data_IF_410287957732
#
_entry.id   IF_410287957732
#
_cell.length_a   1.000
_cell.length_b   1.000
_cell.length_c   1.000
_cell.angle_alpha   90.00
_cell.angle_beta   90.00
_cell.angle_gamma   90.00
#
_symmetry.space_group_name_H-M   'P 1'
#
loop_
_entity.id
_entity.type
_entity.pdbx_description
1 polymer ?
#
# COMPACT_ATOMS: atom_id res chain seq x y z
N UNK A 1 -2.46 -9.95 -2.74
CA UNK A 1 -2.65 -11.08 -3.67
C UNK A 1 -1.79 -10.94 -4.66
N UNK A 2 -1.70 -9.70 -5.38
CA UNK A 2 -0.69 -10.00 -6.75
C UNK A 2 1.09 -10.32 -6.81
N UNK A 3 1.48 -11.45 -7.05
CA UNK A 3 2.94 -12.01 -6.63
C UNK A 3 3.37 -11.95 -7.76
N UNK A 4 3.66 -11.00 -9.06
CA UNK A 4 4.45 -10.51 -9.63
C UNK A 4 5.40 -9.18 -9.35
N UNK A 5 6.88 -9.64 -9.65
CA UNK A 5 7.75 -8.44 -9.52
C UNK A 5 8.37 -8.32 -10.79
N UNK A 6 9.24 -6.98 -10.89
CA UNK A 6 9.86 -6.68 -11.39
C UNK A 6 11.45 -6.96 -11.20
N UNK A 7 11.85 -7.27 -10.09
CA UNK A 7 13.17 -7.51 -9.57
C UNK A 7 13.81 -8.58 -10.56
N UNK A 8 14.69 -8.05 -11.10
CA UNK A 8 15.98 -9.02 -11.56
C UNK A 8 16.12 -10.21 -10.48
N UNK A 9 16.04 -11.85 -10.73
CA UNK A 9 16.16 -12.74 -10.25
C UNK A 9 16.77 -13.78 -10.94
N UNK A 10 18.10 -13.73 -10.85
CA UNK A 10 18.85 -14.70 -11.76
C UNK A 10 18.88 -16.25 -11.22
N UNK A 11 18.74 -16.18 -10.10
CA UNK A 11 18.79 -17.46 -9.48
C UNK A 11 17.28 -18.40 -9.31
N UNK A 12 16.53 -17.09 -9.16
CA UNK A 12 15.18 -18.21 -9.77
C UNK A 12 14.38 -18.45 -8.28
N UNK A 13 14.96 -17.33 -7.12
CA UNK A 13 14.15 -17.62 -5.98
C UNK A 13 12.26 -17.39 -6.05
N UNK A 14 12.28 -16.89 -6.85
CA UNK A 14 10.51 -16.34 -7.12
C UNK A 14 9.95 -17.45 -7.34
N UNK A 15 10.22 -18.59 -8.03
CA UNK A 15 9.75 -19.97 -8.18
C UNK A 15 9.70 -20.89 -6.93
N UNK A 16 10.88 -20.45 -5.91
CA UNK A 16 10.81 -21.54 -4.74
C UNK A 16 9.86 -20.46 -4.14
N UNK A 17 9.60 -19.25 -3.86
CA UNK A 17 8.82 -18.05 -3.40
C UNK A 17 7.12 -18.98 -3.48
N UNK A 18 7.11 -19.54 -5.06
CA UNK A 18 5.77 -19.76 -4.95
C UNK A 18 5.54 -21.03 -4.96
N UNK A 19 6.25 -21.64 -4.90
CA UNK A 19 6.31 -23.23 -4.36
C UNK A 19 5.60 -22.81 -2.81
N UNK A 20 6.70 -22.63 -2.14
CA UNK A 20 6.17 -22.61 -0.57
C UNK A 20 4.88 -21.94 -0.67
N UNK A 21 4.47 -20.98 -0.71
CA UNK A 21 2.87 -20.35 -1.09
C UNK A 21 1.96 -21.73 -1.38
N UNK A 22 2.24 -22.06 -2.14
CA UNK A 22 1.57 -23.41 -3.10
C UNK A 22 1.39 -24.85 -1.42
N UNK A 23 2.46 -24.64 -1.01
CA UNK A 23 2.91 -26.06 -0.07
C UNK A 23 1.98 -25.29 1.28
N UNK A 24 1.80 -24.36 1.46
CA UNK A 24 1.07 -23.41 2.58
C UNK A 24 -0.25 -23.11 1.99
N UNK A 25 -0.73 -23.42 1.06
CA UNK A 25 -2.39 -23.54 1.01
C UNK A 25 -2.68 -22.73 -0.69
N UNK A 26 -1.72 -22.09 -1.07
CA UNK A 26 -2.13 -21.41 -2.43
C UNK A 26 -2.66 -22.29 -3.57
N UNK A 27 -3.26 -21.68 -4.74
CA UNK A 27 -3.68 -22.96 -5.77
C UNK A 27 -2.27 -22.76 -6.53
N UNK A 28 -2.64 -24.16 -6.91
CA UNK A 28 -1.27 -24.41 -7.95
C UNK A 28 -1.06 -23.91 -9.25
N UNK A 29 -2.59 -23.03 -9.53
CA UNK A 29 -2.14 -21.74 -11.49
C UNK A 29 -1.12 -21.23 -11.02
N UNK A 30 -0.74 -20.44 -9.44
CA UNK A 30 -0.01 -19.65 -9.57
C UNK A 30 1.86 -19.53 -10.16
N UNK A 31 1.68 -21.11 -9.73
CA UNK A 31 3.51 -21.39 -10.90
C UNK A 31 2.99 -21.27 -12.28
N UNK A 32 2.22 -21.88 -12.98
CA UNK A 32 2.02 -21.40 -14.19
C UNK A 32 1.61 -20.02 -14.85
N UNK A 33 0.79 -19.12 -14.10
CA UNK A 33 0.15 -17.79 -14.18
C UNK A 33 1.41 -16.87 -14.73
N UNK A 34 1.61 -15.84 -15.47
CA UNK A 34 2.35 -14.69 -16.21
C UNK A 34 1.98 -13.67 -14.75
N UNK A 35 0.87 -13.67 -14.42
CA UNK A 35 0.10 -12.75 -13.48
C UNK A 35 -0.74 -13.23 -12.22
N UNK A 36 0.70 -14.50 -11.39
CA UNK A 36 0.03 -14.46 -10.17
C UNK A 36 -1.00 -13.73 -9.02
N UNK A 37 -2.41 -14.46 -8.62
CA UNK A 37 -2.63 -13.98 -8.20
C UNK A 37 -3.46 -14.71 -6.84
N UNK A 38 -3.43 -14.59 -5.52
CA UNK A 38 -3.94 -15.43 -4.49
C UNK A 38 -5.24 -15.17 -4.76
N UNK A 39 -5.55 -13.87 -4.24
CA UNK A 39 -6.88 -13.49 -3.84
C UNK A 39 -6.57 -13.42 -1.72
N UNK A 40 -7.19 -11.96 -1.52
CA UNK A 40 -7.07 -11.26 -0.02
C UNK A 40 -7.33 -12.51 1.06
N UNK A 41 -8.80 -13.47 0.87
CA UNK A 41 -9.30 -13.95 1.74
C UNK A 41 -8.81 -15.42 2.11
N UNK A 42 -7.77 -15.82 0.42
CA UNK A 42 -7.00 -17.05 0.46
C UNK A 42 -5.90 -17.12 1.18
N UNK A 43 -5.15 -15.61 0.97
CA UNK A 43 -4.00 -15.43 1.77
C UNK A 43 -3.89 -15.41 3.29
N UNK A 44 -4.93 -15.18 3.61
CA UNK A 44 -5.02 -15.72 5.57
C UNK A 44 -4.86 -17.28 5.67
N UNK A 45 -5.42 -17.98 4.76
CA UNK A 45 -5.26 -19.37 4.92
C UNK A 45 -3.27 -19.82 4.67
N UNK A 46 -3.30 -19.48 3.64
CA UNK A 46 -1.06 -19.31 3.39
C UNK A 46 -0.41 -19.33 4.31
N UNK A 47 -1.06 -17.67 5.01
CA UNK A 47 0.05 -17.09 5.76
C UNK A 47 -0.29 -18.07 7.16
N UNK A 48 -1.37 -18.71 7.79
CA UNK A 48 -1.48 -19.67 8.10
C UNK A 48 -0.64 -21.07 8.43
N UNK A 49 -0.61 -21.55 6.76
CA UNK A 49 0.03 -22.16 6.09
C UNK A 49 1.73 -22.59 6.58
N UNK A 50 1.72 -21.14 6.27
CA UNK A 50 3.82 -20.36 6.26
C UNK A 50 3.91 -20.78 7.72
N UNK A 51 3.11 -20.16 8.70
CA UNK A 51 3.32 -20.65 9.59
C UNK A 51 3.51 -21.67 10.62
N UNK A 52 2.62 -22.52 10.09
CA UNK A 52 2.64 -23.60 10.35
C UNK A 52 3.82 -24.65 10.12
N UNK A 53 4.37 -24.73 8.80
CA UNK A 53 5.71 -24.69 8.82
C UNK A 53 6.57 -24.20 9.06
N UNK A 54 6.84 -22.65 9.77
CA UNK A 54 8.20 -22.37 10.39
C UNK A 54 7.88 -22.74 11.72
N UNK A 55 6.99 -23.45 12.24
CA UNK A 55 7.09 -24.28 14.06
C UNK A 55 7.43 -25.39 13.70
N UNK A 56 6.99 -26.08 13.05
CA UNK A 56 7.28 -27.38 12.21
C UNK A 56 8.74 -27.87 11.73
N UNK A 57 9.26 -27.10 11.61
CA UNK A 57 10.90 -26.96 11.44
C UNK A 57 12.02 -26.46 12.08
N UNK A 58 11.02 -26.17 13.54
CA UNK A 58 11.43 -25.73 14.82
C UNK A 58 11.91 -24.41 14.90
N UNK A 59 11.46 -23.43 13.90
CA UNK A 59 11.01 -21.99 14.20
C UNK A 59 9.80 -22.02 15.33
N UNK A 60 10.10 -20.63 16.16
CA UNK A 60 9.21 -20.03 16.82
C UNK A 60 8.64 -18.50 16.11
N UNK A 61 7.49 -18.72 16.20
CA UNK A 61 6.54 -17.67 15.92
C UNK A 61 5.78 -16.70 17.47
N UNK A 62 6.19 -15.65 17.82
CA UNK A 62 5.89 -15.05 18.83
C UNK A 62 5.02 -13.53 18.48
N UNK A 63 3.64 -13.55 18.81
CA UNK A 63 2.58 -12.75 19.37
C UNK A 63 2.43 -11.76 20.18
N UNK A 64 2.14 -10.61 20.07
CA UNK A 64 2.47 -9.95 21.31
C UNK A 64 3.76 -9.32 21.44
N UNK A 65 4.71 -9.40 20.60
CA UNK A 65 6.06 -9.47 20.71
C UNK A 65 6.80 -8.13 19.86
N UNK A 66 5.99 -7.03 20.00
CA UNK A 66 6.75 -5.69 19.54
C UNK A 66 8.13 -5.77 19.69
N UNK A 67 8.89 -5.19 19.15
CA UNK A 67 10.30 -5.16 18.84
C UNK A 67 10.10 -3.82 19.19
N UNK A 68 10.55 -3.14 20.20
CA UNK A 68 11.28 -1.41 20.76
C UNK A 68 12.31 -1.34 20.39
N UNK A 69 13.52 -1.87 20.59
CA UNK A 69 14.92 -1.06 20.42
C UNK A 69 15.53 -2.24 19.96
N UNK A 70 16.69 -1.90 19.09
CA UNK A 70 18.07 -2.98 18.71
C UNK A 70 18.84 -2.95 20.09
N UNK A 71 19.62 -3.52 20.52
CA UNK A 71 20.63 -3.66 21.25
C UNK A 71 21.99 -3.84 20.32
N UNK A 72 22.80 -2.93 20.67
CA UNK A 72 23.89 -2.94 19.75
C UNK A 72 25.43 -2.29 20.87
N UNK A 73 26.50 -3.15 20.64
CA UNK A 73 27.55 -3.11 21.05
C UNK A 73 28.30 -2.32 20.08
N UNK A 74 29.59 -1.90 21.03
CA UNK A 74 29.95 -1.18 20.03
C UNK A 74 31.64 -2.29 19.82
N UNK A 75 32.14 -2.39 18.89
CA UNK A 75 33.35 -3.49 18.26
C UNK A 75 34.48 -2.32 18.15
N UNK A 76 35.18 -2.35 18.70
CA UNK A 76 36.83 -1.73 17.92
C UNK A 76 37.02 -0.51 17.60
N UNK A 77 35.90 0.75 18.40
CA UNK A 77 36.04 1.87 17.94
C UNK A 77 34.76 2.82 17.95
N UNK A 78 34.58 3.57 18.35
CA UNK A 78 33.25 4.68 18.23
C UNK A 78 32.35 4.02 16.83
N UNK A 79 32.48 3.68 15.87
CA UNK A 79 31.85 3.55 14.35
C UNK A 79 30.94 2.72 14.09
N UNK A 80 31.61 1.38 14.50
CA UNK A 80 31.42 0.01 14.66
C UNK A 80 30.63 -0.56 15.54
N UNK A 81 29.34 -0.96 15.33
CA UNK A 81 28.05 -1.61 16.30
C UNK A 81 27.99 -3.03 15.76
N UNK A 82 28.18 -3.72 16.52
CA UNK A 82 27.24 -5.18 16.33
C UNK A 82 25.74 -4.98 16.82
N UNK A 83 25.03 -6.01 16.24
CA UNK A 83 23.37 -6.20 16.96
C UNK A 83 24.04 -7.58 17.77
N UNK A 84 23.50 -7.26 18.99
CA UNK A 84 23.46 -8.28 20.09
C UNK A 84 22.16 -8.95 20.48
N UNK A 85 21.22 -8.27 20.24
CA UNK A 85 20.22 -8.83 20.32
C UNK A 85 18.80 -7.22 20.08
N UNK A 86 17.42 -7.59 21.11
CA UNK A 86 16.35 -6.79 20.89
C UNK A 86 15.56 -6.69 21.98
N UNK A 87 15.47 -5.95 22.42
CA UNK A 87 14.52 -5.38 23.33
C UNK A 87 13.16 -5.12 23.11
N UNK A 88 11.80 -6.28 23.73
CA UNK A 88 10.53 -6.35 23.47
C UNK A 88 9.64 -5.22 24.57
N UNK A 89 8.82 -4.74 23.73
CA UNK A 89 7.58 -3.66 24.40
C UNK A 89 7.15 -4.68 25.96
N UNK A 90 7.20 -5.90 26.21
CA UNK A 90 6.65 -6.25 26.74
C UNK A 90 7.90 -6.21 28.23
N UNK A 91 9.05 -5.88 27.91
CA UNK A 91 10.11 -6.01 28.82
C UNK A 91 11.06 -7.21 28.77
N UNK A 92 10.93 -7.70 27.53
CA UNK A 92 11.40 -8.73 27.51
C UNK A 92 12.91 -9.04 26.29
N UNK A 93 13.86 -9.80 26.61
CA UNK A 93 14.91 -9.61 25.71
C UNK A 93 15.28 -10.78 24.60
N UNK A 94 15.72 -10.47 23.83
CA UNK A 94 16.15 -11.75 22.20
C UNK A 94 17.37 -11.38 22.07
N UNK A 95 18.54 -12.45 22.49
CA UNK A 95 19.31 -12.38 22.00
C UNK A 95 19.61 -13.20 20.38
N UNK A 96 20.41 -11.51 19.90
CA UNK A 96 20.36 -12.15 18.59
C UNK A 96 22.04 -11.33 17.71
N UNK A 97 22.42 -12.40 16.97
CA UNK A 97 23.43 -11.29 16.39
C UNK A 97 23.41 -11.17 14.56
N UNK A 98 21.78 -11.31 13.72
CA UNK A 98 21.66 -11.79 12.29
C UNK A 98 19.81 -11.18 12.67
N UNK A 99 19.61 -10.19 12.22
CA UNK A 99 17.99 -9.59 12.15
C UNK A 99 18.02 -9.80 10.44
N UNK A 100 16.58 -9.82 10.22
CA UNK A 100 16.20 -9.67 9.08
C UNK A 100 14.64 -8.76 9.40
N UNK A 101 14.77 -7.45 8.92
CA UNK A 101 14.03 -6.32 9.45
C UNK A 101 12.37 -6.52 8.68
N UNK A 102 11.42 -7.04 8.29
CA UNK A 102 10.47 -7.11 7.50
C UNK A 102 8.98 -6.30 8.04
N UNK A 103 8.85 -5.01 8.42
CA UNK A 103 7.88 -4.59 9.37
C UNK A 103 6.70 -4.40 8.35
N UNK A 104 6.84 -4.07 7.23
CA UNK A 104 6.14 -3.42 6.18
C UNK A 104 6.27 -1.88 6.48
N UNK A 105 5.38 -0.86 5.46
CA UNK A 105 5.76 0.23 5.26
C UNK A 105 4.41 1.05 6.44
N UNK A 106 3.72 0.21 6.77
CA UNK A 106 3.25 1.07 8.29
C UNK A 106 3.65 1.10 9.22
N UNK A 107 4.74 0.41 9.89
CA UNK A 107 5.66 0.54 11.07
C UNK A 107 6.60 1.76 11.15
N UNK A 108 6.13 2.83 11.11
CA UNK A 108 6.58 3.52 11.23
C UNK A 108 7.36 4.48 12.94
N UNK A 109 7.01 3.59 13.99
CA UNK A 109 7.52 2.97 14.90
C UNK A 109 8.64 2.87 14.96
N UNK A 110 8.92 1.53 14.07
CA UNK A 110 10.05 0.81 13.76
C UNK A 110 11.25 1.98 12.63
N UNK A 111 10.76 2.93 12.07
CA UNK A 111 11.75 3.98 11.17
C UNK A 111 12.19 4.86 12.05
N UNK A 112 11.56 5.40 12.92
CA UNK A 112 12.05 6.09 13.93
C UNK A 112 12.84 5.52 15.43
N UNK A 113 12.52 4.30 15.84
CA UNK A 113 13.74 3.72 16.27
C UNK A 113 14.60 3.70 15.36
N UNK A 114 14.82 2.87 14.20
CA UNK A 114 16.16 2.84 13.85
C UNK A 114 16.81 3.85 13.42
N UNK A 115 16.48 5.59 13.05
CA UNK A 115 16.77 6.40 12.99
C UNK A 115 17.62 6.87 14.50
N UNK A 116 16.89 6.80 15.67
CA UNK A 116 17.34 7.16 16.97
C UNK A 116 18.67 5.77 17.35
N UNK A 117 18.67 4.73 16.55
CA UNK A 117 20.08 3.55 17.21
C UNK A 117 21.14 3.95 15.88
N UNK A 118 20.89 4.70 15.13
CA UNK A 118 22.09 5.47 14.44
C UNK A 118 22.28 4.53 13.18
N UNK A 119 21.04 4.04 12.78
CA UNK A 119 21.49 3.20 11.60
C UNK A 119 21.34 3.96 10.20
N UNK A 120 21.16 4.06 9.64
CA UNK A 120 21.57 4.64 8.22
C UNK A 120 20.66 5.00 7.68
N UNK A 121 19.59 5.52 6.93
CA UNK A 121 18.24 5.75 6.51
C UNK A 121 18.59 6.77 5.61
N UNK A 122 18.20 6.05 3.98
CA UNK A 122 18.39 7.64 3.16
C UNK A 122 16.59 7.24 2.85
N UNK A 123 15.76 8.70 2.47
CA UNK A 123 14.58 9.13 1.73
C UNK A 123 14.77 8.46 0.39
N UNK A 124 13.60 8.36 0.32
CA UNK A 124 13.43 7.43 -1.14
C UNK A 124 11.97 8.14 -1.54
N UNK A 125 11.78 8.43 -2.49
CA UNK A 125 10.73 9.35 -3.67
C UNK A 125 9.68 8.41 -3.46
N UNK A 126 8.61 8.40 -3.54
CA UNK A 126 7.15 7.73 -3.68
C UNK A 126 6.40 8.48 -4.03
N UNK A 127 5.07 8.14 -4.23
CA UNK A 127 3.86 8.45 -4.90
C UNK A 127 3.11 8.25 -4.19
N UNK A 128 1.87 9.41 -3.95
CA UNK A 128 0.71 9.96 -3.15
C UNK A 128 -0.40 10.17 -4.01
N UNK A 129 -1.71 9.90 -3.35
CA UNK A 129 -2.88 10.35 -4.68
C UNK A 129 -4.23 9.74 -4.41
N UNK A 130 -5.20 9.51 -5.05
CA UNK A 130 -6.58 8.83 -4.53
C UNK A 130 -6.79 7.92 -5.30
N UNK A 131 -8.22 7.21 -4.76
CA UNK A 131 -8.46 6.15 -5.29
C UNK A 131 -9.72 6.32 -5.80
N UNK A 132 -9.85 5.95 -7.71
CA UNK A 132 -10.72 5.56 -7.96
C UNK A 132 -11.68 4.41 -7.75
N UNK A 133 -12.54 4.56 -7.62
CA UNK A 133 -13.80 3.35 -8.03
C UNK A 133 -14.89 3.56 -9.12
N UNK A 134 -15.13 2.29 -9.76
CA UNK A 134 -16.09 2.61 -10.78
C UNK A 134 -16.55 1.33 -11.21
N UNK A 135 -17.88 1.31 -11.85
CA UNK A 135 -18.50 -0.51 -12.50
C UNK A 135 -17.52 -0.61 -13.57
N UNK A 136 -17.39 -2.28 -12.84
CA UNK A 136 -16.72 -3.25 -13.91
C UNK A 136 -16.69 -3.49 -15.12
N UNK A 137 -18.65 -3.60 -15.29
CA UNK A 137 -18.74 -3.84 -16.20
C UNK A 137 -17.89 -2.15 -17.79
N UNK A 138 -18.03 -1.24 -16.98
CA UNK A 138 -17.42 -0.24 -17.62
C UNK A 138 -16.51 -0.04 -18.61
N UNK A 139 -15.21 -0.79 -17.24
CA UNK A 139 -13.95 -0.75 -18.19
C UNK A 139 -14.22 -2.95 -18.87
N UNK A 140 -14.29 -3.08 -18.86
CA UNK A 140 -15.14 -4.49 -19.59
C UNK A 140 -15.37 -4.30 -20.85
N UNK A 141 -16.33 -3.51 -20.84
CA UNK A 141 -16.41 -2.83 -22.74
C UNK A 141 -15.76 -2.18 -23.26
N UNK A 142 -14.92 -0.88 -22.45
CA UNK A 142 -14.16 0.06 -22.48
C UNK A 142 -13.02 -0.76 -23.39
N UNK A 143 -12.64 -2.23 -22.47
CA UNK A 143 -11.42 -3.36 -23.36
C UNK A 143 -11.53 -4.21 -23.83
N UNK A 144 -12.65 -5.00 -23.80
CA UNK A 144 -13.32 -5.57 -24.65
C UNK A 144 -13.83 -6.00 -25.80
N UNK A 145 -14.68 -4.81 -26.20
CA UNK A 145 -15.50 -3.80 -26.42
C UNK A 145 -16.93 -5.29 -26.85
N UNK A 146 -17.24 -5.70 -27.73
CA UNK A 146 -18.01 -6.39 -27.49
C UNK A 146 -17.88 -8.16 -27.53
N UNK A 147 -16.82 -8.29 -27.08
CA UNK A 147 -16.19 -9.45 -26.11
C UNK A 147 -16.37 -9.27 -24.35
N UNK A 148 -17.04 -8.07 -24.03
CA UNK A 148 -17.19 -8.45 -22.83
C UNK A 148 -18.08 -8.89 -22.49
N UNK A 149 -17.81 -9.96 -21.01
CA UNK A 149 -18.66 -10.70 -20.28
C UNK A 149 -17.80 -12.22 -21.33
N UNK A 150 -17.18 -12.47 -21.91
CA UNK A 150 -16.50 -13.42 -22.45
C UNK A 150 -16.14 -14.90 -21.41
N UNK A 151 -16.34 -15.64 -21.29
CA UNK A 151 -15.90 -16.58 -19.85
C UNK A 151 -14.45 -16.44 -19.63
N UNK A 152 -13.67 -16.56 -21.23
CA UNK A 152 -12.08 -16.74 -21.12
C UNK A 152 -11.48 -15.59 -20.61
N UNK A 153 -11.91 -14.28 -21.09
CA UNK A 153 -11.14 -13.29 -20.94
C UNK A 153 -11.37 -12.44 -18.98
N UNK A 154 -12.50 -12.64 -18.81
CA UNK A 154 -12.22 -12.67 -17.37
C UNK A 154 -12.54 -11.15 -17.23
N UNK A 155 -12.79 -10.61 -15.89
CA UNK A 155 -12.90 -8.64 -15.62
C UNK A 155 -11.73 -8.32 -16.18
N UNK A 156 -12.15 -7.01 -16.74
CA UNK A 156 -10.76 -6.25 -17.49
C UNK A 156 -9.81 -5.07 -16.14
N UNK A 157 -8.66 -5.10 -16.25
CA UNK A 157 -7.55 -4.12 -15.86
C UNK A 157 -7.09 -3.75 -16.79
N UNK A 158 -6.81 -2.59 -16.09
CA UNK A 158 -5.91 -1.18 -17.03
C UNK A 158 -4.33 -0.57 -16.67
N UNK A 159 -3.36 -0.10 -17.10
CA UNK A 159 -2.67 0.22 -16.62
C UNK A 159 -2.60 1.84 -17.59
N UNK A 160 -2.42 2.78 -17.04
CA UNK A 160 -2.46 4.13 -17.38
C UNK A 160 -1.07 4.88 -16.74
N UNK A 161 -0.77 5.68 -17.68
CA UNK A 161 0.37 6.54 -17.25
C UNK A 161 0.27 8.01 -18.05
N UNK A 162 0.43 9.14 -17.49
CA UNK A 162 0.20 10.43 -17.80
C UNK A 162 1.19 11.19 -17.37
N UNK A 163 1.78 11.66 -18.10
CA UNK A 163 2.78 12.69 -18.58
C UNK A 163 2.80 14.49 -18.28
N UNK A 164 2.04 14.88 -17.08
CA UNK A 164 1.47 16.57 -17.03
C UNK A 164 2.19 17.62 -17.36
N UNK A 165 1.49 18.38 -17.94
CA UNK A 165 2.57 19.34 -18.26
C UNK A 165 3.49 20.49 -17.29
N UNK A 166 2.59 20.05 -15.84
CA UNK A 166 3.71 20.55 -14.82
C UNK A 166 4.64 19.53 -14.64
N UNK A 167 5.18 18.85 -15.89
CA UNK A 167 6.27 17.57 -15.59
C UNK A 167 6.02 16.43 -14.73
N UNK A 168 5.12 16.83 -13.72
CA UNK A 168 4.71 15.62 -12.96
C UNK A 168 4.11 14.32 -13.73
N UNK A 169 4.48 12.97 -13.40
CA UNK A 169 3.93 11.52 -13.81
C UNK A 169 3.25 11.48 -12.72
N UNK A 170 1.67 10.91 -13.34
CA UNK A 170 0.62 10.66 -12.61
C UNK A 170 0.28 9.13 -12.97
N UNK A 171 0.20 8.33 -12.85
CA UNK A 171 -0.15 6.63 -13.20
C UNK A 171 -0.89 6.23 -12.18
N UNK A 172 -1.66 4.58 -12.83
CA UNK A 172 -2.51 4.39 -11.78
C UNK A 172 -1.94 3.26 -11.16
N UNK A 173 -2.22 3.00 -10.23
CA UNK A 173 -1.38 1.99 -9.02
C UNK A 173 -2.26 1.00 -8.95
N UNK A 174 -1.57 -0.32 -8.74
CA UNK A 174 -2.65 -1.71 -8.04
C UNK A 174 -3.96 -1.53 -8.24
N UNK A 175 -4.64 -1.65 -9.51
CA UNK A 175 -5.99 -1.53 -10.04
C UNK A 175 -6.38 -3.23 -9.25
N UNK A 176 -7.75 -2.86 -9.32
CA UNK A 176 -8.44 -4.56 -8.72
C UNK A 176 -9.75 -4.35 -9.10
N UNK A 177 -9.41 -5.44 -10.47
CA UNK A 177 -10.90 -5.72 -11.08
C UNK A 177 -11.55 -6.54 -10.16
N UNK A 178 -12.94 -6.52 -10.43
CA UNK A 178 -14.22 -6.91 -9.54
C UNK A 178 -13.75 -7.27 -8.21
N UNK A 179 -13.03 -5.68 -7.63
CA UNK A 179 -12.52 -5.36 -6.27
C UNK A 179 -13.35 -4.69 -5.53
N UNK A 180 -13.07 -4.32 -4.49
CA UNK A 180 -13.44 -3.40 -3.46
C UNK A 180 -12.88 -2.36 -2.97
N UNK A 181 -13.15 -1.06 -2.23
CA UNK A 181 -11.91 -0.21 -1.98
C UNK A 181 -12.22 -0.63 0.07
N UNK A 182 -11.15 -0.73 0.75
CA UNK A 182 -10.65 -1.34 2.23
C UNK A 182 -9.98 0.36 2.52
N UNK A 183 -10.29 0.47 3.88
CA UNK A 183 -9.64 0.71 4.95
C UNK A 183 -8.11 0.36 5.00
N UNK A 184 -7.12 0.76 5.01
CA UNK A 184 -5.47 0.47 5.79
C UNK A 184 -4.90 1.84 6.30
N UNK A 185 -5.52 2.14 7.37
CA UNK A 185 -5.46 3.35 8.10
C UNK A 185 -4.54 2.29 9.73
N UNK A 186 -3.38 2.93 9.62
CA UNK A 186 -2.40 1.85 11.01
C UNK A 186 -2.72 3.24 12.24
N UNK A 187 -2.90 4.43 12.47
CA UNK A 187 -2.74 5.40 13.17
C UNK A 187 -4.22 5.81 13.49
N UNK A 188 -4.37 6.16 14.59
CA UNK A 188 -5.23 7.11 15.04
C UNK A 188 -5.91 8.27 14.59
N UNK A 189 -6.87 8.77 14.06
CA UNK A 189 -7.38 9.93 13.58
C UNK A 189 -6.86 10.07 12.20
N UNK A 190 -6.80 9.23 11.18
CA UNK A 190 -5.98 9.15 10.19
C UNK A 190 -7.21 8.30 9.19
N UNK A 191 -7.19 8.57 8.14
CA UNK A 191 -7.87 7.95 6.79
C UNK A 191 -6.92 7.37 5.27
N UNK A 192 -6.88 6.31 4.96
CA UNK A 192 -6.24 5.89 3.75
C UNK A 192 -7.08 4.85 3.41
N UNK A 193 -7.03 4.77 2.13
CA UNK A 193 -7.77 3.75 1.33
C UNK A 193 -6.50 3.15 0.72
N UNK A 194 -7.42 1.75 0.30
CA UNK A 194 -6.45 0.54 -0.47
C UNK A 194 -7.53 -0.49 -0.87
N UNK A 195 -7.57 -0.96 -2.55
CA UNK A 195 -8.09 -1.87 -3.27
C UNK A 195 -7.50 -3.04 -2.78
N UNK A 196 -8.98 -3.96 -2.95
CA UNK A 196 -8.25 -5.58 -2.99
C UNK A 196 -9.62 -6.31 -3.88
N UNK A 197 -9.33 -7.39 -4.32
CA UNK A 197 -9.81 -8.26 -5.26
C UNK A 197 -9.89 -9.68 -4.49
N UNK A 198 -10.67 -10.45 -4.84
CA UNK A 198 -11.13 -11.76 -4.17
C UNK A 198 -10.24 -12.47 -5.45
N UNK A 199 -10.17 -13.35 -5.18
CA UNK A 199 -9.44 -14.57 -6.15
C UNK A 199 -10.33 -15.09 -7.34
N UNK A 200 -11.70 -14.77 -7.65
CA UNK A 200 -13.07 -14.60 -8.36
C UNK A 200 -12.62 -13.55 -8.87
N UNK A 201 -12.60 -12.15 -8.63
CA UNK A 201 -12.85 -10.87 -9.34
C UNK A 201 -13.96 -10.46 -9.59
N UNK A 202 -15.36 -10.84 -9.26
CA UNK A 202 -16.17 -10.81 -9.45
C UNK A 202 -17.38 -9.52 -8.51
N UNK A 203 -16.64 -8.97 -7.90
CA UNK A 203 -17.43 -7.71 -7.37
C UNK A 203 -17.64 -6.56 -8.39
N UNK A 204 -18.55 -6.05 -8.01
CA UNK A 204 -19.88 -4.86 -8.79
C UNK A 204 -18.67 -3.84 -9.22
N UNK A 205 -17.77 -3.38 -8.72
CA UNK A 205 -16.62 -2.75 -9.27
C UNK A 205 -15.30 -2.85 -9.13
N UNK A 206 -14.61 -1.86 -9.58
CA UNK A 206 -13.19 -2.32 -10.39
C UNK A 206 -12.39 -0.66 -9.59
N UNK A 207 -11.35 -0.83 -8.62
CA UNK A 207 -10.71 0.54 -8.03
C UNK A 207 -9.32 0.53 -8.55
N UNK A 208 -8.61 1.62 -8.53
CA UNK A 208 -7.40 1.81 -9.09
C UNK A 208 -6.37 3.10 -8.22
N UNK A 209 -5.33 2.99 -7.70
CA UNK A 209 -5.15 4.01 -6.93
C UNK A 209 -4.85 5.13 -8.76
N UNK A 210 -4.69 6.39 -8.38
CA UNK A 210 -4.41 7.51 -8.97
C UNK A 210 -3.32 7.94 -8.41
N UNK A 211 -1.94 7.99 -9.10
CA UNK A 211 -1.03 8.68 -8.04
C UNK A 211 -0.26 9.52 -8.68
N UNK A 212 0.42 10.41 -8.17
CA UNK A 212 1.20 11.71 -8.27
C UNK A 212 2.50 11.21 -7.89
N UNK A 213 3.55 11.37 -8.84
CA UNK A 213 5.31 11.02 -8.04
C UNK A 213 5.81 12.27 -6.94
N UNK A 214 5.94 12.03 -6.07
CA UNK A 214 6.61 13.08 -5.16
C UNK A 214 7.81 13.92 -5.92
N UNK A 215 7.94 15.01 -6.14
CA UNK A 215 9.58 15.73 -6.16
C UNK A 215 9.98 16.47 -4.70
N UNK A 216 11.55 16.46 -4.43
CA UNK A 216 11.67 17.16 -3.42
C UNK A 216 11.66 18.07 -2.74
N UNK A 217 10.65 19.05 -3.39
CA UNK A 217 9.98 20.09 -3.04
C UNK A 217 8.89 20.13 -1.65
N UNK A 218 8.10 18.78 -2.45
CA UNK A 218 7.28 18.56 -1.71
C UNK A 218 7.12 17.70 -0.23
N UNK A 219 8.74 17.33 -0.26
CA UNK A 219 9.03 16.99 1.41
C UNK A 219 9.58 18.19 2.30
N UNK A 220 10.01 19.39 1.81
CA UNK A 220 10.68 19.76 2.20
C UNK A 220 10.01 20.68 3.38
N UNK A 221 8.59 21.63 3.10
CA UNK A 221 8.01 21.94 4.56
C UNK A 221 7.64 20.50 5.59
N UNK A 222 8.13 19.25 5.70
CA UNK A 222 8.45 18.08 6.28
C UNK A 222 9.30 17.48 7.07
N UNK A 223 10.59 18.04 6.34
CA UNK A 223 11.83 18.33 6.97
C UNK A 223 11.89 18.61 8.27
N UNK A 224 12.36 18.09 9.34
CA UNK A 224 12.72 18.38 10.77
C UNK A 224 14.37 19.15 10.78
N UNK A 225 14.65 18.50 9.93
CA UNK A 225 16.51 19.20 9.09
C UNK A 225 16.97 18.59 7.80
N UNK A 226 17.83 19.27 7.14
CA UNK A 226 17.85 19.27 5.85
C UNK A 226 18.37 17.73 5.52
N UNK A 227 17.56 17.15 4.49
CA UNK A 227 17.62 15.71 4.44
C UNK A 227 16.95 14.49 5.48
N UNK A 228 16.21 15.43 5.79
CA UNK A 228 15.32 13.99 7.11
C UNK A 228 14.69 12.89 6.43
N UNK A 229 14.98 11.65 6.36
CA UNK A 229 14.71 10.53 5.91
C UNK A 229 13.16 10.34 6.60
N UNK A 230 12.62 10.97 7.40
CA UNK A 230 11.81 10.36 7.78
C UNK A 230 10.52 11.28 7.13
N UNK A 231 11.10 12.61 6.91
CA UNK A 231 10.12 13.81 5.93
C UNK A 231 8.88 13.49 5.58
N UNK A 232 9.02 11.88 4.49
CA UNK A 232 7.97 11.54 3.54
C UNK A 232 6.74 10.64 4.18
N UNK A 233 7.18 10.59 6.04
CA UNK A 233 6.43 9.75 6.62
C UNK A 233 5.72 10.57 7.10
N UNK A 234 6.13 11.99 7.38
CA UNK A 234 5.38 13.55 8.38
C UNK A 234 3.74 13.57 6.89
N UNK A 235 4.48 13.58 5.86
CA UNK A 235 4.00 13.70 4.97
C UNK A 235 3.11 13.20 4.76
N UNK A 236 2.99 11.78 4.30
CA UNK A 236 1.46 10.83 4.95
C UNK A 236 1.00 10.78 6.27
N UNK A 237 1.86 10.99 7.26
CA UNK A 237 0.16 11.44 8.50
C UNK A 237 -0.06 12.50 8.26
N UNK A 238 0.18 13.86 7.58
CA UNK A 238 -0.59 15.09 7.41
C UNK A 238 -1.53 14.65 6.49
N UNK A 239 -1.67 14.06 5.30
CA UNK A 239 -2.41 13.79 4.10
C UNK A 239 -3.40 12.89 4.96
N UNK A 240 -3.24 11.86 5.40
CA UNK A 240 -3.98 10.63 6.16
C UNK A 240 -4.67 11.48 7.25
N UNK A 241 -4.16 12.63 8.11
CA UNK A 241 -4.85 13.06 9.11
C UNK A 241 -6.21 14.63 8.08
N UNK A 242 -5.74 14.93 7.36
CA UNK A 242 -6.37 15.82 6.45
C UNK A 242 -7.78 14.61 5.84
N UNK A 243 -7.70 13.94 5.65
CA UNK A 243 -8.47 12.99 4.68
C UNK A 243 -9.46 12.71 5.78
N UNK A 244 -9.01 12.21 7.36
CA UNK A 244 -10.28 11.87 8.08
C UNK A 244 -10.97 13.05 8.70
N UNK A 245 -10.21 14.14 8.70
CA UNK A 245 -11.36 15.28 9.03
C UNK A 245 -12.18 16.02 8.14
N UNK A 246 -11.87 15.82 6.36
CA UNK A 246 -12.93 16.14 5.27
C UNK A 246 -13.56 14.85 4.94
N UNK A 247 -13.50 13.65 5.68
CA UNK A 247 -14.04 12.69 5.94
C UNK A 247 -15.43 12.91 7.02
N UNK A 248 -15.21 13.77 8.07
CA UNK A 248 -15.94 13.95 9.04
C UNK A 248 -15.56 13.17 10.14
N UNK A 249 -14.36 13.06 10.75
CA UNK A 249 -13.81 12.92 12.00
C UNK A 249 -14.59 11.33 11.85
N UNK A 250 -14.41 9.91 11.58
CA UNK A 250 -15.41 9.17 11.56
C UNK A 250 -15.08 8.08 10.86
N UNK A 251 -13.90 8.46 10.33
CA UNK A 251 -13.19 7.01 9.53
C UNK A 251 -14.11 6.97 8.32
N UNK A 252 -14.96 7.53 7.79
CA UNK A 252 -15.91 7.56 6.43
C UNK A 252 -14.24 8.33 5.61
N UNK A 253 -14.16 8.05 4.32
CA UNK A 253 -13.33 8.50 3.24
C UNK A 253 -13.67 10.05 2.89
N UNK A 254 -13.18 10.65 2.60
CA UNK A 254 -13.40 11.89 1.89
C UNK A 254 -13.70 10.76 0.61
N UNK A 255 -14.85 11.79 -0.66
CA UNK A 255 -15.03 11.27 -1.81
C UNK A 255 -15.59 12.29 -2.77
N UNK A 256 -15.44 12.27 -3.97
CA UNK A 256 -15.96 13.40 -5.04
C UNK A 256 -15.82 12.26 -6.42
N UNK A 257 -17.32 13.17 -6.98
CA UNK A 257 -17.61 12.86 -8.21
C UNK A 257 -16.69 13.14 -9.27
N UNK A 258 -16.09 12.13 -10.19
CA UNK A 258 -14.91 12.54 -10.89
C UNK A 258 -15.64 13.92 -11.89
N UNK A 259 -16.34 13.87 -12.25
CA UNK A 259 -17.19 15.40 -12.92
C UNK A 259 -16.73 16.68 -11.95
N UNK A 260 -17.43 16.10 -11.42
CA UNK A 260 -16.87 17.45 -10.37
C UNK A 260 -15.73 17.76 -10.09
N UNK A 261 -14.59 16.76 -9.54
CA UNK A 261 -13.23 17.06 -9.37
C UNK A 261 -12.66 17.67 -11.03
N UNK A 262 -13.19 17.18 -11.91
CA UNK A 262 -12.82 18.28 -13.06
C UNK A 262 -13.36 19.11 -13.29
N UNK A 263 -14.48 19.61 -12.92
CA UNK A 263 -15.25 20.87 -12.70
C UNK A 263 -14.35 22.15 -11.67
N UNK A 264 -14.09 21.35 -10.70
CA UNK A 264 -13.35 21.95 -9.77
C UNK A 264 -14.39 22.52 -8.67
N UNK A 265 -15.40 21.76 -8.55
CA UNK A 265 -16.43 21.80 -7.45
C UNK A 265 -16.73 20.67 -6.97
N UNK A 266 -17.12 21.26 -5.83
CA UNK A 266 -16.98 20.21 -4.39
C UNK A 266 -18.75 19.38 -4.63
N UNK A 267 -18.73 18.21 -4.52
CA UNK A 267 -19.39 17.40 -4.77
C UNK A 267 -20.57 17.50 -3.31
N UNK A 268 -21.63 17.17 -3.58
CA UNK A 268 -22.76 17.53 -2.35
C UNK A 268 -23.36 16.21 -2.92
N UNK A 269 -23.64 15.32 -3.50
CA UNK A 269 -23.67 14.25 -3.23
C UNK A 269 -22.73 13.20 -4.21
N UNK A 270 -22.46 11.59 -3.95
CA UNK A 270 -21.82 10.86 -5.19
C UNK A 270 -22.68 9.90 -5.88
N UNK A 271 -23.98 10.85 -6.70
CA UNK A 271 -24.74 9.87 -7.51
C UNK A 271 -25.40 8.24 -7.38
N UNK A 272 -25.65 7.47 -8.29
CA UNK A 272 -26.01 6.53 -8.32
C UNK A 272 -25.39 4.98 -8.27
N UNK A 273 -23.39 5.51 -8.47
CA UNK A 273 -22.96 4.28 -7.94
C UNK A 273 -22.43 4.52 -6.53
N UNK A 274 -22.95 3.20 -6.13
CA UNK A 274 -22.24 3.29 -4.82
C UNK A 274 -20.91 2.71 -4.22
N UNK A 275 -20.31 3.26 -3.44
CA UNK A 275 -19.16 3.11 -2.95
C UNK A 275 -19.15 1.68 -2.35
N UNK A 276 -18.13 1.45 -2.57
CA UNK A 276 -17.88 -0.07 -1.55
C UNK A 276 -17.25 0.17 -0.15
N UNK A 277 -16.63 1.13 0.05
CA UNK A 277 -15.75 1.66 1.28
C UNK A 277 -16.96 1.46 2.35
N UNK A 278 -16.54 0.09 3.10
CA UNK A 278 -17.73 -0.01 4.14
C UNK A 278 -17.73 0.70 5.47
N UNK A 279 -16.49 2.01 5.78
CA UNK A 279 -16.54 2.73 7.14
C UNK A 279 -17.40 3.93 6.62
N UNK A 280 -18.08 3.64 4.85
CA UNK A 280 -18.73 5.17 4.24
C UNK A 280 -17.57 5.99 3.99
N UNK A 281 -18.09 6.75 2.94
CA UNK A 281 -17.83 8.05 2.07
C UNK A 281 -18.54 8.88 2.41
N UNK A 282 -17.78 10.50 2.88
CA UNK A 282 -18.23 11.81 2.96
C UNK A 282 -18.06 12.31 1.64
N UNK A 283 -19.20 13.39 0.88
CA UNK A 283 -19.18 13.65 -0.20
C UNK A 283 -18.16 15.28 0.25
N UNK A 284 -17.29 15.45 -0.48
CA UNK A 284 -16.58 16.74 -0.07
C UNK A 284 -15.46 17.16 -1.34
N UNK A 285 -15.04 17.94 -1.16
CA UNK A 285 -13.55 19.07 -1.84
C UNK A 285 -12.40 18.12 -1.99
N UNK A 286 -11.62 17.70 -2.44
CA UNK A 286 -10.56 17.07 -2.68
C UNK A 286 -9.33 17.23 -2.94
N UNK A 287 -9.67 19.05 -3.24
CA UNK A 287 -8.72 19.65 -3.58
C UNK A 287 -8.57 20.54 -2.55
N UNK A 288 -8.61 20.16 -0.64
CA UNK A 288 -8.19 20.53 0.04
C UNK A 288 -7.61 19.26 0.98
N UNK A 289 -7.47 17.87 -0.15
CA UNK A 289 -6.65 16.68 0.49
C UNK A 289 -4.56 16.71 0.17
N UNK A 290 -4.74 17.29 -1.14
CA UNK A 290 -3.68 17.49 -2.08
C UNK A 290 -2.88 18.62 -1.99
N UNK A 291 -1.45 18.90 -2.17
CA UNK A 291 -1.24 20.43 -2.93
C UNK A 291 -1.67 20.05 -4.42
N UNK A 292 -1.67 21.30 -4.58
CA UNK A 292 -2.48 22.27 -6.26
C UNK A 292 -1.22 21.43 -7.10
N UNK A 293 -0.15 21.46 -7.05
CA UNK A 293 0.41 21.11 -8.71
C UNK A 293 0.21 19.35 -8.73
N UNK A 294 0.14 19.07 -7.81
CA UNK A 294 -0.41 17.08 -7.56
C UNK A 294 -2.22 17.27 -8.33
N UNK A 295 -3.07 18.07 -7.30
CA UNK A 295 -4.11 18.40 -8.04
C UNK A 295 -4.55 18.73 -9.51
N UNK A 296 -3.56 19.73 -9.68
CA UNK A 296 -3.55 20.30 -11.14
C UNK A 296 -2.57 19.06 -12.14
N UNK A 297 -2.16 18.25 -11.75
CA UNK A 297 -1.47 16.62 -12.64
C UNK A 297 -2.50 15.67 -12.75
N UNK A 298 -3.53 15.79 -11.77
CA UNK A 298 -4.37 14.64 -11.56
C UNK A 298 -5.80 14.66 -12.25
N UNK A 299 -6.31 16.27 -12.73
CA UNK A 299 -7.38 16.48 -13.57
C UNK A 299 -6.87 16.27 -14.53
N UNK A 300 -5.28 16.82 -15.45
CA UNK A 300 -5.26 16.36 -16.53
C UNK A 300 -4.83 14.75 -16.91
N UNK A 301 -4.61 13.98 -15.97
CA UNK A 301 -4.60 12.98 -16.23
C UNK A 301 -5.65 11.71 -16.45
#
# INVERSE_FOLDING_TARGET
GKLYSQVSDPEHYGRKVLEELVASGANADILTLQRPHIGTFKLATVVRGLRARIEALGGEVRFGSRVERLRLAAIGGEKSHQLVGLDLANGDAIPCRHLVLAPGHSARDCFAMLEQVGVPIEAKMFSVGVRIEHPQPLIDAARWGPSAGHPRLGPAEYKLVHHATNGRCVYSFCMCPGGFVVGATSELGRVVTNGMSQHSRNERNANSGLVVQLEPEDLAPYERYAGDPLAGVALQRDLEHRAYLLGGSSYAAPAQRLEDFLANQPSESLGSIAASYQPGVQPSDLNALLPPPMIAALREA
#
